data_IF_759012853485
#
_entry.id   IF_759012853485
#
_cell.length_a   1.000
_cell.length_b   1.000
_cell.length_c   1.000
_cell.angle_alpha   90.00
_cell.angle_beta   90.00
_cell.angle_gamma   90.00
#
_symmetry.space_group_name_H-M   'P 1'
#
loop_
_entity.id
_entity.type
_entity.pdbx_description
1 polymer ?
#
# COMPACT_ATOMS: atom_id res chain seq x y z
N UNK A 1 -40.13 20.97 13.17
CA UNK A 1 -40.88 19.86 11.81
C UNK A 1 -39.81 19.92 10.82
N UNK A 2 -39.26 19.01 10.70
CA UNK A 2 -38.54 18.68 9.51
C UNK A 2 -37.57 17.46 9.89
N UNK A 3 -37.62 16.19 10.68
CA UNK A 3 -36.16 15.44 11.12
C UNK A 3 -36.03 14.89 10.11
N UNK A 4 -36.00 14.70 8.84
CA UNK A 4 -35.65 14.09 7.70
C UNK A 4 -34.29 15.00 6.91
N UNK A 5 -34.09 16.23 7.37
CA UNK A 5 -33.39 16.86 6.26
C UNK A 5 -32.00 16.34 6.30
N UNK A 6 -31.19 15.78 5.87
CA UNK A 6 -29.65 15.82 5.72
C UNK A 6 -28.93 16.75 5.48
N UNK A 7 -28.56 17.86 6.47
CA UNK A 7 -27.40 18.72 6.28
C UNK A 7 -25.98 18.42 6.15
N UNK A 8 -25.25 19.38 4.87
CA UNK A 8 -23.94 19.31 4.80
C UNK A 8 -22.93 20.31 6.00
N UNK A 9 -22.75 19.87 7.39
CA UNK A 9 -22.22 21.02 8.06
C UNK A 9 -20.37 20.64 8.28
N UNK A 10 -20.30 22.01 8.41
CA UNK A 10 -18.76 22.31 8.65
C UNK A 10 -18.29 22.34 9.75
N UNK A 11 -16.36 21.97 10.20
CA UNK A 11 -16.18 21.60 10.74
C UNK A 11 -15.35 23.38 11.13
N UNK A 12 -16.14 23.71 11.86
CA UNK A 12 -15.97 25.18 12.64
C UNK A 12 -16.87 26.61 11.49
N UNK A 13 -17.54 25.47 10.58
CA UNK A 13 -18.09 26.92 9.87
C UNK A 13 -19.74 26.71 10.04
N UNK A 14 -20.72 27.56 10.16
CA UNK A 14 -22.24 27.62 10.27
C UNK A 14 -22.46 27.71 8.89
N UNK A 15 -22.07 26.69 7.93
CA UNK A 15 -22.41 26.10 7.01
C UNK A 15 -23.48 25.16 7.03
N UNK A 16 -24.88 25.11 6.82
CA UNK A 16 -26.01 24.06 6.52
C UNK A 16 -26.58 24.28 5.44
N UNK A 17 -26.11 23.68 4.30
CA UNK A 17 -26.31 23.70 2.56
C UNK A 17 -26.92 21.83 3.05
N UNK A 18 -28.30 22.35 2.15
CA UNK A 18 -29.23 20.91 1.85
C UNK A 18 -28.54 20.12 0.82
N UNK A 19 -28.08 18.76 1.61
CA UNK A 19 -27.41 17.65 0.41
C UNK A 19 -28.31 17.46 -0.55
N UNK A 20 -28.55 18.38 -1.69
CA UNK A 20 -29.81 17.82 -2.14
C UNK A 20 -29.38 17.74 -3.77
N UNK A 21 -29.71 16.77 -4.99
CA UNK A 21 -29.37 16.64 -6.05
C UNK A 21 -28.49 17.96 -6.85
N UNK A 22 -29.83 18.79 -6.87
CA UNK A 22 -29.54 20.49 -7.62
C UNK A 22 -27.72 20.35 -7.26
N UNK A 23 -27.17 20.50 -6.12
CA UNK A 23 -26.43 21.35 -5.57
C UNK A 23 -25.00 20.02 -5.12
N UNK A 24 -25.44 18.78 -5.39
CA UNK A 24 -24.55 18.25 -5.46
C UNK A 24 -22.87 18.61 -6.32
N UNK A 25 -23.03 18.89 -7.52
CA UNK A 25 -21.93 19.09 -7.83
C UNK A 25 -21.20 20.61 -7.52
N UNK A 26 -22.02 21.53 -7.15
CA UNK A 26 -21.66 22.63 -6.39
C UNK A 26 -20.60 22.24 -5.34
N UNK A 27 -21.05 21.19 -4.55
CA UNK A 27 -20.72 21.13 -2.78
C UNK A 27 -19.55 19.99 -3.37
N UNK A 28 -19.47 19.31 -4.51
CA UNK A 28 -18.35 18.30 -4.57
C UNK A 28 -17.26 19.08 -4.94
N UNK A 29 -17.52 20.14 -5.84
CA UNK A 29 -16.47 21.03 -6.47
C UNK A 29 -15.91 22.13 -5.72
N UNK A 30 -16.40 22.53 -4.56
CA UNK A 30 -15.68 23.66 -3.72
C UNK A 30 -15.44 22.92 -2.33
N UNK A 31 -15.80 21.55 -1.79
CA UNK A 31 -15.72 20.78 -1.08
C UNK A 31 -15.17 20.11 -1.27
N UNK A 32 -14.49 19.55 -0.07
CA UNK A 32 -14.29 18.11 0.29
C UNK A 32 -14.68 17.14 1.20
N UNK A 33 -15.50 16.05 1.02
CA UNK A 33 -16.38 15.30 1.64
C UNK A 33 -15.95 14.14 2.65
N UNK A 34 -16.74 14.15 3.58
CA UNK A 34 -16.30 13.55 5.03
C UNK A 34 -17.84 12.89 5.57
N UNK A 35 -17.66 11.57 5.65
CA UNK A 35 -18.39 10.61 6.07
C UNK A 35 -18.09 10.24 7.33
N UNK A 36 -19.15 10.43 8.77
CA UNK A 36 -19.17 10.12 9.70
C UNK A 36 -19.70 8.77 9.94
N UNK A 37 -19.68 7.41 10.79
CA UNK A 37 -20.38 6.31 10.95
C UNK A 37 -21.27 6.40 11.01
N UNK A 38 -22.05 7.45 12.04
CA UNK A 38 -23.90 7.72 12.41
C UNK A 38 -24.20 8.37 10.87
N UNK A 39 -24.05 9.13 10.08
CA UNK A 39 -24.05 9.69 8.57
C UNK A 39 -24.21 8.32 8.01
N UNK A 40 -23.51 7.32 7.91
CA UNK A 40 -23.39 6.20 7.50
C UNK A 40 -24.59 4.86 7.16
N UNK A 41 -24.89 5.01 8.76
CA UNK A 41 -26.28 4.66 9.24
C UNK A 41 -26.97 4.40 8.54
N UNK A 42 -27.60 6.33 8.97
CA UNK A 42 -28.65 6.90 8.03
C UNK A 42 -28.47 6.35 6.63
N UNK A 43 -27.33 7.12 5.89
CA UNK A 43 -27.43 7.30 4.16
C UNK A 43 -27.62 5.23 3.48
N UNK A 44 -27.91 4.41 4.84
CA UNK A 44 -27.89 3.31 4.30
C UNK A 44 -29.36 2.75 4.59
N UNK A 45 -30.03 3.42 5.91
CA UNK A 45 -31.47 2.91 5.88
C UNK A 45 -32.25 3.46 5.31
N UNK A 46 -32.29 4.37 3.76
CA UNK A 46 -33.22 4.48 2.82
C UNK A 46 -32.51 4.60 1.67
N UNK A 47 -33.59 3.61 0.74
CA UNK A 47 -33.09 3.71 -0.90
C UNK A 47 -32.75 5.12 -1.41
N UNK A 48 -33.53 6.12 -1.11
CA UNK A 48 -33.20 7.67 -1.58
C UNK A 48 -31.94 7.78 -1.39
N UNK A 49 -31.92 7.63 0.28
CA UNK A 49 -30.42 8.06 0.69
C UNK A 49 -28.78 6.98 0.02
N UNK A 50 -29.69 5.86 0.22
CA UNK A 50 -28.56 4.92 -0.46
C UNK A 50 -27.97 5.25 -2.11
N UNK A 51 -28.88 5.57 -2.56
CA UNK A 51 -28.52 6.60 -4.58
C UNK A 51 -27.96 7.67 -4.14
N UNK A 52 -28.12 8.12 -3.05
CA UNK A 52 -27.26 9.76 -2.71
C UNK A 52 -26.19 9.47 -2.38
N UNK A 53 -25.71 8.07 -1.82
CA UNK A 53 -24.22 7.57 -1.42
C UNK A 53 -23.71 7.22 -2.54
N UNK A 54 -23.93 6.41 -3.17
CA UNK A 54 -23.80 5.77 -4.78
C UNK A 54 -23.12 6.39 -5.51
N UNK A 55 -23.64 7.95 -5.79
CA UNK A 55 -23.28 8.95 -6.29
C UNK A 55 -22.12 9.96 -5.35
N UNK A 56 -22.24 10.21 -4.59
CA UNK A 56 -21.76 10.85 -3.85
C UNK A 56 -20.00 9.99 -3.52
N UNK A 57 -20.04 8.56 -3.43
CA UNK A 57 -18.95 7.97 -2.99
C UNK A 57 -17.44 8.04 -3.64
N UNK A 58 -17.28 7.92 -5.08
CA UNK A 58 -16.13 8.80 -5.58
C UNK A 58 -15.63 10.03 -5.00
N UNK A 59 -16.46 11.16 -4.50
CA UNK A 59 -15.69 12.11 -3.64
C UNK A 59 -15.54 12.40 -2.74
N UNK A 60 -15.61 11.29 -1.51
CA UNK A 60 -15.36 11.02 -0.30
C UNK A 60 -13.98 10.96 -0.15
N UNK A 61 -13.33 11.96 0.65
CA UNK A 61 -11.84 11.34 1.27
C UNK A 61 -12.05 11.04 2.32
N UNK A 62 -12.72 11.22 3.15
CA UNK A 62 -12.39 10.93 4.50
C UNK A 62 -13.41 10.16 4.97
N UNK A 63 -13.38 8.71 5.51
CA UNK A 63 -14.27 7.86 6.54
C UNK A 63 -13.68 8.22 8.00
N UNK A 64 -15.15 9.09 8.56
CA UNK A 64 -14.17 9.15 10.31
C UNK A 64 -15.35 8.11 10.99
N UNK A 65 -14.43 7.70 12.31
CA UNK A 65 -15.65 7.14 13.33
C UNK A 65 -16.21 5.96 12.71
N UNK A 66 -15.46 5.14 11.67
CA UNK A 66 -16.16 3.66 11.64
C UNK A 66 -15.98 2.55 12.85
N UNK A 67 -16.45 1.52 12.83
CA UNK A 67 -16.67 0.44 13.45
C UNK A 67 -15.94 -0.44 12.27
N UNK A 68 -15.13 -1.40 12.66
CA UNK A 68 -14.91 -2.20 11.95
C UNK A 68 -15.55 -2.64 10.74
N UNK A 69 -17.07 -3.57 10.98
CA UNK A 69 -17.96 -3.95 10.39
C UNK A 69 -17.84 -2.57 9.21
N UNK A 70 -18.09 -1.41 9.15
CA UNK A 70 -18.52 -0.04 8.58
C UNK A 70 -17.24 0.30 7.49
N UNK A 71 -16.10 0.00 8.09
CA UNK A 71 -14.70 0.03 6.93
C UNK A 71 -14.73 -1.39 6.55
N UNK A 72 -15.40 -2.65 6.39
CA UNK A 72 -15.09 -3.46 5.59
C UNK A 72 -16.13 -3.31 4.69
N UNK A 73 -17.50 -2.74 5.15
CA UNK A 73 -19.10 -2.36 3.74
C UNK A 73 -18.54 -1.52 3.24
N UNK A 74 -17.45 -0.28 3.47
CA UNK A 74 -17.42 0.84 2.81
C UNK A 74 -16.34 -0.16 1.66
N UNK A 75 -15.44 -0.92 1.85
CA UNK A 75 -14.22 -1.32 0.94
C UNK A 75 -15.47 -2.23 0.32
N UNK A 76 -16.42 -2.90 0.55
CA UNK A 76 -17.30 -4.43 -0.55
C UNK A 76 -18.19 -3.28 -1.50
N UNK A 77 -18.70 -2.09 -1.21
CA UNK A 77 -19.37 -1.03 -1.74
C UNK A 77 -18.39 -0.17 -2.72
N UNK A 78 -16.94 0.20 -2.34
CA UNK A 78 -16.18 0.38 -3.50
C UNK A 78 -15.95 -0.62 -4.62
N UNK A 79 -15.78 -2.00 -4.49
CA UNK A 79 -15.46 -2.70 -5.43
C UNK A 79 -16.85 -3.22 -6.09
N UNK A 80 -17.96 -3.10 -4.94
CA UNK A 80 -19.78 -3.34 -6.39
C UNK A 80 -19.29 -1.92 -7.23
N UNK A 81 -18.87 -1.06 -6.99
CA UNK A 81 -18.59 -0.34 -7.95
C UNK A 81 -17.59 -0.66 -8.95
N UNK A 82 -17.11 -1.58 -9.14
CA UNK A 82 -15.89 -1.66 -10.04
C UNK A 82 -14.47 -0.87 -9.78
N UNK A 83 -14.39 -0.44 -8.92
CA UNK A 83 -13.17 0.16 -8.39
C UNK A 83 -12.40 -0.81 -7.56
N UNK A 84 -11.20 -0.93 -8.17
CA UNK A 84 -9.64 -1.49 -7.18
C UNK A 84 -9.39 -0.75 -6.11
N UNK A 85 -9.23 -1.42 -5.15
CA UNK A 85 -9.40 -1.24 -3.38
C UNK A 85 -7.69 -1.63 -3.26
N UNK A 86 -7.40 -0.81 -2.92
CA UNK A 86 -5.85 -0.90 -1.90
C UNK A 86 -6.53 -0.22 -0.73
N UNK A 87 -5.95 -1.59 0.42
CA UNK A 87 -6.33 -0.78 1.88
C UNK A 87 -4.77 -1.43 3.00
N UNK A 88 -4.69 -0.18 3.70
CA UNK A 88 -3.39 -0.36 4.26
C UNK A 88 -4.14 -0.34 5.75
N UNK A 89 -3.46 -1.29 6.77
CA UNK A 89 -4.00 -1.11 8.17
C UNK A 89 -3.04 -1.58 8.92
N UNK A 90 -2.97 -1.88 10.62
CA UNK A 90 -2.17 -2.10 11.37
C UNK A 90 -2.95 -2.67 12.13
N UNK A 91 -4.50 -2.46 12.48
CA UNK A 91 -4.86 -3.52 13.59
C UNK A 91 -5.58 -4.57 13.12
N UNK A 92 -5.97 -4.72 14.43
CA UNK A 92 -7.07 -6.06 13.90
C UNK A 92 -8.27 -5.06 13.95
N UNK A 93 -8.34 -3.90 13.87
CA UNK A 93 -9.94 -3.18 13.80
C UNK A 93 -10.06 -3.27 11.67
N UNK A 94 -8.84 -3.40 11.34
CA UNK A 94 -9.10 -3.74 10.28
C UNK A 94 -9.41 -4.58 9.27
N UNK A 95 -9.04 -6.06 9.88
CA UNK A 95 -8.99 -7.46 9.39
C UNK A 95 -9.93 -7.54 8.09
N UNK A 96 -11.33 -6.94 8.74
CA UNK A 96 -12.16 -7.05 7.88
C UNK A 96 -12.20 -6.66 6.15
N UNK A 97 -12.10 -5.40 6.39
CA UNK A 97 -11.50 -4.30 4.94
C UNK A 97 -10.08 -5.09 4.56
N UNK A 98 -8.80 -5.05 5.42
CA UNK A 98 -8.11 -6.05 4.49
C UNK A 98 -8.25 -7.47 3.71
N UNK A 99 -8.87 -8.31 4.48
CA UNK A 99 -9.28 -8.78 3.71
C UNK A 99 -10.69 -8.98 2.34
N UNK A 100 -11.38 -7.64 2.24
CA UNK A 100 -12.30 -7.37 1.48
C UNK A 100 -11.56 -6.48 0.23
N UNK A 101 -10.35 -6.23 0.68
CA UNK A 101 -9.91 -5.59 -0.46
C UNK A 101 -9.49 -6.10 -1.30
N UNK A 102 -9.05 -5.54 -2.83
CA UNK A 102 -8.61 -5.99 -3.88
C UNK A 102 -7.09 -6.57 -3.85
N UNK A 103 -6.55 -5.68 -2.25
CA UNK A 103 -4.80 -5.40 -2.72
C UNK A 103 -4.78 -4.85 -0.62
N UNK A 104 -4.38 -6.14 0.18
CA UNK A 104 -4.21 -5.74 1.77
C UNK A 104 -3.14 -5.54 2.12
N UNK A 105 -2.49 -4.54 2.72
CA UNK A 105 -1.72 -4.29 3.16
C UNK A 105 -1.55 -3.79 4.60
N UNK A 106 -0.24 -4.92 5.66
CA UNK A 106 -0.29 -5.03 6.72
C UNK A 106 0.89 -4.12 7.34
N UNK A 107 0.96 -3.08 8.08
CA UNK A 107 1.88 -2.28 8.80
C UNK A 107 2.26 -2.75 9.81
N UNK A 108 3.82 -2.87 10.26
CA UNK A 108 4.24 -3.69 11.38
C UNK A 108 4.48 -1.99 12.27
N UNK A 109 4.20 -1.99 13.10
CA UNK A 109 4.39 -0.57 13.77
C UNK A 109 5.47 -0.29 14.56
N UNK A 110 6.26 -1.70 14.90
CA UNK A 110 7.56 -1.69 15.64
C UNK A 110 8.58 -1.05 15.06
N UNK A 111 9.07 0.19 15.56
CA UNK A 111 10.34 0.21 15.67
C UNK A 111 11.30 -0.59 16.40
N UNK A 112 12.49 -1.44 15.85
CA UNK A 112 13.29 -1.75 16.12
C UNK A 112 13.78 -1.16 17.54
N UNK A 113 13.59 -1.24 18.59
CA UNK A 113 14.30 -0.39 20.11
C UNK A 113 15.52 -0.51 19.57
N UNK A 114 16.37 0.09 19.09
CA UNK A 114 18.12 0.17 19.49
C UNK A 114 17.93 0.32 21.05
N UNK A 115 17.85 -0.72 21.55
CA UNK A 115 18.51 -0.77 23.22
C UNK A 115 20.03 -0.95 22.94
N UNK A 116 20.50 0.47 23.24
CA UNK A 116 21.70 0.77 22.96
C UNK A 116 21.07 1.25 25.03
N UNK A 117 20.81 0.03 25.71
CA UNK A 117 20.53 -0.02 26.84
C UNK A 117 22.21 -0.61 27.56
N UNK A 118 22.99 0.67 27.76
CA UNK A 118 24.49 0.45 28.01
C UNK A 118 24.07 -0.42 29.47
N UNK A 119 25.18 -1.40 29.63
CA UNK A 119 24.60 -1.86 31.09
C UNK A 119 25.12 -0.74 32.20
N UNK A 120 23.55 -0.95 33.43
CA UNK A 120 24.18 -0.25 34.64
C UNK A 120 25.68 -0.10 34.81
N UNK A 121 26.71 0.21 34.45
CA UNK A 121 27.41 1.18 35.60
C UNK A 121 27.58 1.70 37.08
N UNK A 122 27.58 1.24 38.16
CA UNK A 122 27.24 1.94 39.45
C UNK A 122 28.74 3.17 39.03
N UNK A 123 27.82 4.71 39.74
CA UNK A 123 28.54 5.71 39.93
C UNK A 123 29.83 5.67 41.11
N UNK A 124 31.04 5.25 40.47
CA UNK A 124 31.65 6.10 41.27
C UNK A 124 32.65 6.99 41.22
N UNK A 125 33.11 7.20 42.52
CA UNK A 125 33.53 8.95 42.89
C UNK A 125 34.77 9.52 42.21
N UNK A 126 35.20 10.37 41.77
CA UNK A 126 36.00 11.10 41.40
C UNK A 126 37.20 11.33 41.91
N UNK A 127 38.81 10.90 41.31
CA UNK A 127 39.78 11.64 42.02
C UNK A 127 40.72 11.41 40.88
N UNK A 128 41.16 12.67 40.30
CA UNK A 128 42.27 12.80 40.20
C UNK A 128 43.74 12.27 39.65
N UNK A 129 44.20 12.69 38.73
CA UNK A 129 45.87 12.77 38.09
C UNK A 129 46.28 11.45 37.24
N UNK A 130 47.62 11.85 36.39
CA UNK A 130 48.49 12.32 35.85
C UNK A 130 48.43 11.89 34.29
N UNK A 131 48.78 13.02 33.46
CA UNK A 131 49.62 13.26 32.33
C UNK A 131 49.95 12.05 31.39
N UNK A 132 50.17 11.78 30.28
CA UNK A 132 51.32 11.68 29.50
C UNK A 132 50.68 11.66 27.87
N UNK A 133 50.87 12.84 27.53
CA UNK A 133 51.25 13.35 26.08
C UNK A 133 52.64 12.69 24.97
N UNK A 134 52.02 11.68 24.05
CA UNK A 134 53.36 10.96 23.39
C UNK A 134 52.22 11.29 21.83
N UNK A 135 52.72 12.23 20.64
CA UNK A 135 52.46 11.98 19.18
C UNK A 135 52.97 10.54 18.67
N UNK A 136 51.95 10.87 17.82
CA UNK A 136 52.37 10.74 16.23
C UNK A 136 51.33 10.03 14.94
N UNK A 137 52.03 10.88 14.20
CA UNK A 137 51.46 10.50 12.83
C UNK A 137 50.38 9.68 11.72
N UNK A 138 49.46 10.64 11.39
CA UNK A 138 49.22 10.21 9.91
C UNK A 138 49.17 8.75 9.54
N UNK A 139 48.41 8.07 9.40
CA UNK A 139 47.89 6.92 8.31
C UNK A 139 46.32 7.24 7.52
N UNK A 140 46.44 7.08 6.59
CA UNK A 140 45.14 7.12 5.73
C UNK A 140 44.22 6.59 6.29
N UNK A 141 42.55 6.90 6.06
CA UNK A 141 41.59 6.21 6.19
C UNK A 141 41.32 5.80 4.95
N UNK A 142 41.39 4.39 4.34
CA UNK A 142 40.99 3.57 4.39
C UNK A 142 39.51 3.50 4.41
N UNK A 143 38.60 4.42 4.28
CA UNK A 143 37.22 3.60 4.24
C UNK A 143 36.42 2.42 2.89
N UNK A 144 36.77 1.79 4.28
CA UNK A 144 36.31 -0.07 3.76
C UNK A 144 34.74 0.87 4.03
N UNK A 145 34.07 0.85 2.78
CA UNK A 145 32.70 0.63 3.13
C UNK A 145 31.93 -0.31 2.94
N UNK A 146 32.13 -1.18 4.63
CA UNK A 146 31.71 -2.08 4.89
C UNK A 146 30.32 -2.15 4.76
N UNK A 147 29.24 -2.38 3.65
CA UNK A 147 27.97 -2.46 3.71
C UNK A 147 27.61 -4.02 4.78
N UNK A 148 27.02 -3.65 6.01
CA UNK A 148 26.52 -4.31 6.43
C UNK A 148 25.88 -5.77 5.99
N UNK A 149 26.26 -6.93 6.26
CA UNK A 149 25.79 -7.80 5.48
C UNK A 149 23.82 -7.85 5.77
N UNK A 150 23.29 -7.94 4.65
CA UNK A 150 21.60 -8.15 4.67
C UNK A 150 21.57 -8.64 6.03
N UNK A 151 21.76 -10.02 6.75
CA UNK A 151 21.49 -11.22 7.07
C UNK A 151 21.16 -10.94 8.72
N UNK A 152 21.35 -9.65 9.44
CA UNK A 152 21.38 -10.37 10.66
C UNK A 152 20.36 -8.94 11.69
N UNK A 153 19.48 -8.98 10.49
CA UNK A 153 17.89 -8.15 11.34
C UNK A 153 16.89 -8.75 11.15
N UNK A 154 16.90 -10.21 10.94
CA UNK A 154 15.78 -11.16 11.26
C UNK A 154 15.47 -11.37 12.83
N UNK A 155 15.75 -10.09 13.01
CA UNK A 155 14.34 -10.36 14.49
C UNK A 155 13.13 -10.85 14.23
N UNK A 156 12.46 -11.78 14.65
CA UNK A 156 11.79 -12.80 14.39
C UNK A 156 10.58 -12.06 14.94
N UNK A 157 9.60 -11.18 14.25
CA UNK A 157 8.59 -10.31 14.23
C UNK A 157 7.03 -11.43 14.49
N UNK A 158 6.77 -11.55 15.16
CA UNK A 158 5.54 -12.28 15.01
C UNK A 158 4.68 -11.59 14.20
N UNK A 159 4.10 -11.91 13.62
CA UNK A 159 3.08 -11.30 12.45
C UNK A 159 1.96 -11.01 13.80
N UNK A 160 1.17 -10.25 13.53
CA UNK A 160 -0.06 -9.55 14.00
C UNK A 160 -1.30 -9.81 13.61
N UNK A 161 -2.54 -9.79 13.72
CA UNK A 161 -3.74 -10.12 13.31
C UNK A 161 -4.01 -9.70 11.86
N UNK A 162 -3.45 -8.66 12.03
CA UNK A 162 -3.76 -7.59 10.72
C UNK A 162 -2.64 -8.36 9.29
N UNK A 163 -1.18 -9.10 9.94
CA UNK A 163 -0.67 -9.37 8.88
C UNK A 163 -0.97 -10.61 8.62
N UNK A 164 -1.86 -11.57 9.44
CA UNK A 164 -2.24 -13.05 8.90
C UNK A 164 -3.63 -12.42 7.55
N UNK A 165 -4.55 -11.16 7.89
CA UNK A 165 -5.14 -11.07 6.97
C UNK A 165 -5.11 -10.08 5.91
N UNK A 166 -3.88 -9.96 5.45
CA UNK A 166 -3.24 -8.97 4.16
C UNK A 166 -2.58 -9.70 3.60
N UNK A 167 -2.80 -9.46 2.72
CA UNK A 167 -1.97 -10.17 1.25
C UNK A 167 -0.76 -9.97 1.29
N UNK A 168 0.00 -8.36 1.76
CA UNK A 168 0.98 -8.13 1.89
C UNK A 168 1.62 -7.75 3.65
N UNK A 169 2.86 -7.61 4.21
CA UNK A 169 3.10 -7.25 5.44
C UNK A 169 4.10 -6.39 5.64
N UNK A 170 4.00 -5.24 5.46
CA UNK A 170 5.40 -4.54 5.51
C UNK A 170 5.75 -4.13 6.67
N UNK A 171 7.08 -4.47 7.22
CA UNK A 171 7.79 -4.30 8.45
C UNK A 171 8.21 -2.71 8.50
N UNK A 172 7.65 -2.30 9.81
CA UNK A 172 7.84 -0.85 10.01
C UNK A 172 6.28 0.07 9.44
N UNK A 173 6.40 1.22 10.56
CA UNK A 173 5.67 2.11 10.08
C UNK A 173 5.24 2.69 8.79
N UNK A 174 5.90 2.78 8.25
CA UNK A 174 6.35 4.07 7.21
C UNK A 174 5.43 3.71 5.93
N UNK A 175 4.89 4.60 5.65
CA UNK A 175 3.49 4.88 4.36
C UNK A 175 3.86 4.70 3.20
N UNK A 176 5.54 5.68 2.97
CA UNK A 176 6.15 5.31 1.61
C UNK A 176 6.39 4.18 1.29
N UNK A 177 6.16 2.92 1.86
CA UNK A 177 6.57 1.52 1.42
C UNK A 177 5.70 1.25 0.84
N UNK A 178 4.66 1.78 1.03
CA UNK A 178 2.77 1.75 0.25
C UNK A 178 2.89 1.95 -1.15
N UNK A 179 3.71 3.18 -1.13
CA UNK A 179 3.86 4.14 -2.57
C UNK A 179 4.79 3.93 -3.00
N UNK A 180 5.90 3.30 -2.63
CA UNK A 180 7.05 2.62 -3.13
C UNK A 180 6.51 1.03 -4.13
N UNK A 181 5.73 0.49 -3.01
CA UNK A 181 5.26 -0.95 -3.32
C UNK A 181 4.29 -0.59 -4.75
N UNK A 182 3.24 0.37 -4.81
CA UNK A 182 2.35 0.68 -6.19
C UNK A 182 3.64 1.53 -7.08
N UNK A 183 4.30 2.15 -7.07
CA UNK A 183 4.93 2.34 -8.37
C UNK A 183 5.68 0.67 -8.32
N UNK A 184 6.24 0.21 -8.19
CA UNK A 184 6.78 -1.26 -8.28
C UNK A 184 5.35 -2.02 -9.19
N UNK A 185 4.62 -2.15 -8.74
CA UNK A 185 3.37 -2.46 -9.66
C UNK A 185 3.42 -2.24 -10.77
N UNK A 186 3.23 -0.87 -10.99
CA UNK A 186 3.01 -0.17 -12.50
C UNK A 186 4.04 -0.54 -12.91
N UNK A 187 5.35 -0.50 -12.48
CA UNK A 187 6.24 -0.50 -13.65
C UNK A 187 6.15 -2.38 -13.81
N UNK A 188 5.78 -3.30 -13.11
CA UNK A 188 5.85 -4.48 -13.46
C UNK A 188 5.02 -4.87 -14.30
N UNK A 189 3.80 -4.33 -14.21
CA UNK A 189 2.98 -4.27 -15.30
C UNK A 189 3.08 -4.16 -16.71
N UNK A 190 4.12 -2.51 -16.53
CA UNK A 190 4.24 -2.45 -17.98
C UNK A 190 5.71 -3.33 -18.63
N UNK A 191 5.94 -3.33 -17.68
CA UNK A 191 7.33 -5.12 -17.97
C UNK A 191 6.20 -6.26 -18.74
N UNK A 192 4.97 -6.90 -17.87
CA UNK A 192 4.91 -8.22 -18.13
C UNK A 192 3.89 -7.22 -19.68
N UNK A 193 3.58 -6.73 -19.34
CA UNK A 193 2.93 -6.42 -21.28
C UNK A 193 3.57 -6.58 -21.86
N UNK A 194 4.70 -6.23 -21.99
CA UNK A 194 6.19 -5.88 -23.16
C UNK A 194 5.96 -7.17 -23.20
N UNK A 195 6.64 -8.04 -22.46
CA UNK A 195 6.55 -9.43 -22.50
C UNK A 195 5.75 -10.05 -23.42
N UNK A 196 4.66 -10.27 -22.59
CA UNK A 196 3.76 -11.17 -23.46
C UNK A 196 3.09 -10.33 -24.99
N UNK A 197 3.81 -9.14 -25.27
CA UNK A 197 3.83 -8.36 -26.61
C UNK A 197 5.02 -9.13 -27.21
N UNK A 198 6.35 -9.27 -26.82
CA UNK A 198 7.52 -9.78 -27.34
C UNK A 198 7.19 -11.40 -27.89
N UNK A 199 6.60 -11.89 -26.76
CA UNK A 199 6.59 -13.18 -26.93
C UNK A 199 5.33 -13.85 -27.97
N UNK A 200 4.35 -13.22 -27.93
CA UNK A 200 3.13 -13.10 -28.86
C UNK A 200 3.65 -13.18 -30.42
N UNK A 201 4.72 -11.82 -30.44
CA UNK A 201 5.26 -12.33 -32.03
C UNK A 201 6.17 -12.83 -32.31
N UNK A 202 7.07 -13.52 -31.38
CA UNK A 202 7.93 -14.27 -31.39
C UNK A 202 7.21 -15.73 -31.89
N UNK A 203 6.10 -15.93 -31.12
CA UNK A 203 5.32 -17.40 -31.49
C UNK A 203 4.74 -16.82 -32.74
N UNK A 204 4.09 -16.12 -32.76
CA UNK A 204 3.61 -16.07 -34.34
C UNK A 204 4.35 -16.24 -35.64
N UNK A 205 5.87 -14.99 -35.53
CA UNK A 205 6.85 -15.39 -36.41
C UNK A 205 7.63 -16.88 -36.59
N UNK A 206 7.86 -17.42 -35.44
CA UNK A 206 8.02 -18.85 -35.48
C UNK A 206 6.97 -19.51 -36.03
N UNK A 207 5.76 -19.80 -35.88
CA UNK A 207 4.54 -20.78 -36.47
C UNK A 207 4.84 -20.65 -38.01
N UNK A 208 5.30 -19.35 -38.53
CA UNK A 208 5.26 -19.00 -39.71
C UNK A 208 6.32 -19.23 -40.72
N UNK A 209 7.82 -18.97 -40.41
CA UNK A 209 9.11 -19.58 -40.63
C UNK A 209 8.38 -21.57 -40.50
N UNK A 210 8.15 -22.67 -39.63
CA UNK A 210 8.12 -23.44 -39.50
C UNK A 210 7.30 -23.69 -40.70
N UNK A 211 5.73 -23.49 -40.84
CA UNK A 211 5.49 -23.52 -41.94
C UNK A 211 5.96 -23.25 -43.29
N UNK A 212 6.58 -22.36 -43.30
CA UNK A 212 7.40 -21.56 -44.70
C UNK A 212 8.43 -23.04 -45.32
N UNK A 213 9.53 -22.99 -44.18
CA UNK A 213 10.33 -24.10 -44.31
C UNK A 213 10.02 -25.41 -44.53
N UNK A 214 8.78 -25.61 -43.69
CA UNK A 214 8.31 -27.70 -43.85
C UNK A 214 7.69 -27.33 -45.31
N UNK A 215 7.51 -26.29 -46.36
CA UNK A 215 6.99 -26.49 -47.25
C UNK A 215 7.74 -26.64 -48.33
N UNK A 216 8.94 -26.10 -48.08
CA UNK A 216 10.06 -26.26 -48.74
C UNK A 216 10.81 -27.37 -48.51
N UNK A 217 10.51 -28.47 -48.03
CA UNK A 217 11.22 -28.95 -47.29
C UNK A 217 12.52 -29.43 -46.72
N UNK A 218 12.75 -28.33 -46.13
CA UNK A 218 13.31 -28.03 -44.73
C UNK A 218 13.40 -28.39 -43.36
N UNK A 219 14.16 -29.37 -42.94
CA UNK A 219 13.24 -29.96 -41.15
C UNK A 219 14.55 -29.39 -40.66
N UNK A 220 14.46 -28.44 -39.56
CA UNK A 220 14.98 -28.55 -38.67
C UNK A 220 15.64 -29.69 -37.49
N UNK A 221 16.98 -30.18 -37.16
CA UNK A 221 17.57 -30.72 -35.85
C UNK A 221 17.02 -30.09 -34.96
N UNK A 222 16.88 -30.82 -34.09
CA UNK A 222 16.71 -30.60 -32.44
C UNK A 222 17.45 -29.85 -31.55
N UNK A 223 18.68 -30.03 -31.91
CA UNK A 223 20.30 -29.23 -32.00
C UNK A 223 20.03 -27.68 -31.95
N UNK A 224 19.45 -27.31 -33.39
CA UNK A 224 19.07 -25.96 -34.00
C UNK A 224 17.78 -25.47 -32.84
N UNK A 225 16.91 -26.28 -33.02
CA UNK A 225 15.80 -25.63 -31.87
C UNK A 225 16.13 -25.15 -30.67
N UNK A 226 17.13 -25.99 -30.26
CA UNK A 226 17.83 -25.18 -28.68
C UNK A 226 18.69 -24.64 -28.80
N UNK A 227 19.69 -24.31 -29.99
CA UNK A 227 19.95 -23.07 -30.14
C UNK A 227 19.45 -21.72 -30.00
N UNK A 228 18.03 -21.87 -30.70
CA UNK A 228 17.14 -20.71 -30.99
C UNK A 228 16.30 -20.40 -29.76
N UNK A 229 16.57 -21.25 -28.72
CA UNK A 229 15.81 -20.90 -27.33
C UNK A 229 16.82 -20.34 -26.18
N UNK A 230 17.81 -20.22 -26.14
CA UNK A 230 18.95 -20.07 -25.33
C UNK A 230 19.72 -18.68 -25.88
#
# INVERSE_FOLDING_TARGET
TDQNILCWKGNGFDFRELLSWDRLDYIIQNYQLCITGEALKILISNDSYYQLLNKILPYVRVFARFDPHQKEFTIKLYRSKSFVVFMCGDGANDIGALRSSDIGAAMLNHVPISTNAAPSLKPEKQSNKVINLRKNKNKRQEVKTILPPIDEVNQNMSPGDASIAAHFTFKGPELNRCLHFLKYCMCSLAYFQHIVIISTIYSFTYVYMQATHYASGLVFSDRFILFLIK
#
